data_IF_278338541192
#
_entry.id   IF_278338541192
#
_cell.length_a   1.000
_cell.length_b   1.000
_cell.length_c   1.000
_cell.angle_alpha   90.00
_cell.angle_beta   90.00
_cell.angle_gamma   90.00
#
_symmetry.space_group_name_H-M   'P 1'
#
loop_
_entity.id
_entity.type
_entity.pdbx_description
1 polymer ?
#
# COMPACT_ATOMS: atom_id res chain seq x y z
N UNK A 1 7.90 7.38 14.19
CA UNK A 1 8.09 6.58 12.95
C UNK A 1 8.04 8.93 12.35
N UNK A 2 8.65 9.32 11.33
CA UNK A 2 8.61 10.93 11.25
C UNK A 2 7.68 11.37 10.16
N UNK A 3 6.95 12.47 10.58
CA UNK A 3 5.84 12.88 9.56
C UNK A 3 5.59 12.73 7.51
N UNK A 4 6.57 12.79 7.42
CA UNK A 4 7.07 12.40 5.96
C UNK A 4 6.83 11.02 5.23
N UNK A 5 7.48 10.28 6.47
CA UNK A 5 6.86 8.72 6.18
C UNK A 5 5.87 8.22 6.37
N UNK A 6 4.86 9.15 7.39
CA UNK A 6 3.35 8.37 7.05
C UNK A 6 2.82 8.91 6.31
N UNK A 7 3.35 9.78 6.00
CA UNK A 7 2.71 10.52 4.50
C UNK A 7 2.43 9.94 3.37
N UNK A 8 4.08 9.49 3.19
CA UNK A 8 4.32 8.79 2.09
C UNK A 8 3.21 7.31 2.62
N UNK A 9 3.23 6.92 3.19
CA UNK A 9 2.84 5.68 3.42
C UNK A 9 0.65 5.66 3.27
N UNK A 10 0.69 7.10 3.94
CA UNK A 10 -0.67 7.02 3.31
C UNK A 10 -1.27 7.05 1.72
N UNK A 11 -0.47 8.06 1.47
CA UNK A 11 -1.13 8.55 0.05
C UNK A 11 -0.54 6.62 -0.82
N UNK A 12 0.78 6.00 -0.65
CA UNK A 12 0.79 4.33 -1.05
C UNK A 12 -0.20 3.61 -0.78
N UNK A 13 -1.33 4.00 0.25
CA UNK A 13 -1.83 2.87 0.99
C UNK A 13 -2.53 2.12 -0.78
N UNK A 14 -3.13 2.59 -1.53
CA UNK A 14 -3.50 2.04 -2.67
C UNK A 14 -2.47 1.40 -3.35
N UNK A 15 -1.43 1.25 -3.57
CA UNK A 15 -0.23 1.38 -4.49
C UNK A 15 -0.09 -0.04 -3.57
N UNK A 16 -0.06 0.02 -1.83
CA UNK A 16 0.38 -1.23 -1.19
C UNK A 16 -0.49 -2.06 -1.18
N UNK A 17 -2.22 -2.04 -1.23
CA UNK A 17 -2.75 -2.91 -1.50
C UNK A 17 -2.92 -3.38 -2.88
N UNK A 18 -2.70 -3.05 -4.21
CA UNK A 18 -2.57 -3.28 -5.32
C UNK A 18 -1.36 -4.03 -5.49
N UNK A 19 -0.58 -3.77 -4.91
CA UNK A 19 1.00 -4.58 -4.99
C UNK A 19 1.10 -5.52 -4.32
N UNK A 20 -0.20 -5.71 -3.03
CA UNK A 20 -0.11 -6.98 -2.40
C UNK A 20 -1.22 -8.29 -3.44
N UNK A 21 -2.13 -7.79 -3.47
CA UNK A 21 -3.13 -8.56 -4.33
C UNK A 21 -2.93 -8.46 -5.85
N UNK A 22 -2.54 -7.74 -6.79
CA UNK A 22 -2.25 -8.18 -8.04
C UNK A 22 -0.98 -8.36 -8.16
N UNK A 23 0.16 -8.50 -7.69
CA UNK A 23 1.48 -8.96 -8.18
C UNK A 23 1.47 -10.73 -7.38
N UNK A 24 2.21 -11.32 -7.81
CA UNK A 24 2.40 -12.70 -7.72
C UNK A 24 3.44 -12.38 -6.66
N UNK A 25 3.61 -13.21 -5.66
CA UNK A 25 4.46 -13.30 -4.66
C UNK A 25 5.97 -13.49 -5.09
N UNK A 26 6.47 -13.91 -6.31
CA UNK A 26 7.13 -14.01 -6.98
C UNK A 26 8.26 -12.88 -7.02
N UNK A 27 7.11 -11.77 -7.64
CA UNK A 27 7.15 -10.10 -8.49
C UNK A 27 7.48 -9.67 -7.36
N UNK A 28 6.46 -10.01 -6.25
CA UNK A 28 6.49 -8.78 -5.22
C UNK A 28 7.94 -8.80 -4.35
N UNK A 29 8.52 -10.02 -4.35
CA UNK A 29 9.75 -10.56 -3.46
C UNK A 29 10.64 -10.06 -4.17
N UNK A 30 10.87 -9.96 -5.85
CA UNK A 30 11.94 -8.92 -6.71
C UNK A 30 11.67 -7.45 -6.44
N UNK A 31 10.54 -6.92 -6.50
CA UNK A 31 10.30 -5.62 -6.57
C UNK A 31 10.35 -4.39 -5.29
N UNK A 32 9.94 -5.19 -3.94
CA UNK A 32 10.50 -4.57 -2.42
C UNK A 32 11.42 -4.18 -2.07
N UNK A 33 13.12 -4.93 -2.55
CA UNK A 33 14.23 -4.26 -2.69
C UNK A 33 14.24 -3.09 -2.63
N UNK A 34 13.69 -2.63 -4.15
CA UNK A 34 13.57 -1.12 -4.72
C UNK A 34 12.47 -0.13 -4.11
N UNK A 35 11.85 -0.38 -3.57
CA UNK A 35 10.75 0.18 -2.69
C UNK A 35 11.32 1.04 -2.00
N UNK A 36 11.15 2.65 -1.59
CA UNK A 36 11.43 3.14 -0.36
C UNK A 36 11.05 2.14 1.12
N UNK A 37 11.79 2.19 1.62
CA UNK A 37 12.27 2.24 3.15
C UNK A 37 10.78 2.00 3.40
N UNK A 38 10.09 3.44 4.05
CA UNK A 38 8.54 3.25 4.35
C UNK A 38 7.71 2.62 3.67
N UNK A 39 7.82 2.07 2.65
CA UNK A 39 6.73 0.80 1.75
C UNK A 39 7.39 -0.09 1.98
N UNK A 40 8.20 -0.42 2.15
CA UNK A 40 8.87 -1.77 2.46
C UNK A 40 8.56 -2.14 4.24
N UNK A 41 8.90 -1.25 5.13
CA UNK A 41 8.21 -1.38 5.89
C UNK A 41 6.62 -1.46 6.38
N UNK A 42 5.98 -0.58 5.64
CA UNK A 42 4.03 -1.07 5.71
C UNK A 42 3.85 -2.49 4.69
N UNK A 43 4.55 -2.99 3.89
CA UNK A 43 4.05 -3.99 3.83
C UNK A 43 5.11 -5.51 4.04
N UNK A 44 6.01 -5.52 5.18
CA UNK A 44 6.22 -6.31 5.82
C UNK A 44 4.96 -6.57 7.35
N UNK A 45 4.73 -5.70 7.96
CA UNK A 45 3.77 -5.00 9.03
C UNK A 45 2.34 -5.53 8.30
N UNK A 46 2.07 -5.35 6.97
CA UNK A 46 1.20 -6.12 5.96
C UNK A 46 0.83 -7.65 6.08
N UNK A 47 2.04 -8.28 5.97
CA UNK A 47 2.29 -9.83 5.93
C UNK A 47 1.84 -10.31 6.99
N UNK A 48 2.11 -9.65 8.16
CA UNK A 48 1.92 -10.06 9.28
C UNK A 48 0.47 -9.85 10.21
N UNK A 49 -0.43 -9.34 9.32
CA UNK A 49 -1.82 -8.76 9.54
C UNK A 49 -2.34 -9.99 8.79
N UNK A 50 -2.34 -10.90 8.50
CA UNK A 50 -2.84 -12.26 7.57
C UNK A 50 -4.18 -12.00 7.81
N UNK A 51 -5.13 -12.48 6.65
CA UNK A 51 -6.53 -12.43 6.36
C UNK A 51 -7.06 -13.69 7.37
N UNK A 52 -6.27 -14.29 7.43
CA UNK A 52 -6.65 -15.84 7.93
C UNK A 52 -6.96 -15.88 10.11
N UNK A 53 -6.27 -15.07 10.53
CA UNK A 53 -6.35 -15.06 11.78
C UNK A 53 -5.76 -13.20 12.20
N UNK A 54 -6.80 -12.80 13.31
CA UNK A 54 -6.34 -11.39 13.63
C UNK A 54 -5.57 -11.36 14.79
N UNK A 55 -4.76 -10.44 14.38
CA UNK A 55 -3.41 -10.21 15.35
C UNK A 55 -3.29 -9.06 16.01
N UNK A 56 -2.77 -9.00 17.36
CA UNK A 56 -2.58 -7.82 18.11
C UNK A 56 -1.19 -6.93 17.25
N UNK A 57 -1.40 -5.98 18.10
CA UNK A 57 -0.48 -4.87 17.12
C UNK A 57 1.09 -5.05 17.94
N UNK A 58 1.10 -5.52 19.59
CA UNK A 58 2.07 -5.87 19.99
C UNK A 58 3.22 -7.79 19.11
N UNK A 59 2.35 -8.38 19.13
CA UNK A 59 2.45 -9.92 18.02
C UNK A 59 2.86 -8.95 16.63
N UNK A 60 2.17 -7.97 16.20
CA UNK A 60 2.48 -7.99 14.98
C UNK A 60 3.78 -6.83 14.55
N UNK A 61 4.11 -6.22 15.85
CA UNK A 61 5.58 -5.60 15.91
C UNK A 61 6.57 -6.60 16.13
N UNK A 62 6.49 -7.91 17.45
CA UNK A 62 6.86 -9.09 17.50
C UNK A 62 7.30 -9.65 15.94
N UNK A 63 6.86 -10.02 15.20
CA UNK A 63 6.96 -10.54 14.08
C UNK A 63 7.22 -10.30 12.91
N UNK A 64 7.32 -8.70 12.91
CA UNK A 64 7.98 -7.46 12.00
C UNK A 64 9.23 -7.13 12.44
N UNK A 65 9.92 -7.16 13.57
CA UNK A 65 10.61 -7.13 14.33
C UNK A 65 10.92 -5.55 14.53
N UNK A 66 9.66 -4.60 14.68
CA UNK A 66 9.43 -3.22 14.82
C UNK A 66 9.23 -3.13 16.24
N UNK A 67 9.41 -1.49 16.47
CA UNK A 67 9.31 -1.10 17.52
C UNK A 67 7.25 -0.78 17.55
N UNK A 68 6.75 -1.14 18.65
CA UNK A 68 5.24 -1.52 18.98
C UNK A 68 4.67 0.01 18.39
N UNK A 69 4.90 0.89 18.89
CA UNK A 69 4.86 2.35 18.61
C UNK A 69 4.52 2.52 16.86
N UNK A 70 5.74 2.03 16.25
CA UNK A 70 6.29 2.13 15.23
C UNK A 70 4.90 1.14 13.90
N UNK A 71 4.50 0.03 14.81
CA UNK A 71 3.74 -0.84 13.96
C UNK A 71 2.29 0.28 14.15
N UNK A 72 1.73 0.30 15.26
CA UNK A 72 0.73 1.29 15.16
C UNK A 72 0.46 2.16 14.34
N UNK A 73 1.90 3.11 14.53
CA UNK A 73 1.75 4.06 13.48
C UNK A 73 1.39 4.26 12.63
N UNK A 74 2.02 3.02 11.55
CA UNK A 74 1.61 2.78 10.14
C UNK A 74 0.69 2.24 10.46
N UNK A 75 0.02 0.84 11.22
CA UNK A 75 -1.56 0.47 10.87
C UNK A 75 -2.45 1.46 11.31
N UNK A 76 -2.08 2.39 11.88
CA UNK A 76 -3.29 3.67 11.64
C UNK A 76 -3.22 4.41 10.48
N UNK A 77 -2.29 4.37 9.82
CA UNK A 77 -1.78 5.20 7.75
C UNK A 77 -2.53 4.47 7.65
N UNK A 78 -2.23 3.30 7.36
CA UNK A 78 -3.05 2.68 6.70
C UNK A 78 -4.73 2.53 6.61
N UNK A 79 -4.92 2.12 7.52
CA UNK A 79 -6.22 2.51 7.56
C UNK A 79 -6.94 4.17 7.27
N UNK A 80 -6.44 5.41 7.85
CA UNK A 80 -6.42 6.73 7.31
C UNK A 80 -5.79 6.55 5.55
N UNK A 81 -5.77 5.43 5.10
CA UNK A 81 -5.46 6.10 3.72
C UNK A 81 -6.25 4.75 2.96
N UNK A 82 -7.20 4.55 3.69
CA UNK A 82 -8.31 3.58 2.92
C UNK A 82 -8.26 2.49 3.13
N UNK A 83 -7.26 1.71 3.68
CA UNK A 83 -7.18 0.35 4.11
C UNK A 83 -8.12 -0.51 5.13
N UNK A 84 -8.99 -1.24 5.20
CA UNK A 84 -10.26 -1.68 5.92
C UNK A 84 -9.41 -3.12 6.63
N UNK A 85 -9.36 -2.83 8.19
CA UNK A 85 -9.08 -3.71 9.15
C UNK A 85 -10.63 -4.34 9.62
N UNK A 86 -10.60 -5.76 10.06
CA UNK A 86 -11.39 -6.03 10.62
C UNK A 86 -11.83 -6.23 11.95
N UNK A 87 -12.66 -5.61 12.65
CA UNK A 87 -12.78 -5.23 14.44
C UNK A 87 -12.93 -6.73 14.63
N UNK A 88 -11.74 -7.38 15.53
CA UNK A 88 -11.57 -8.42 15.50
C UNK A 88 -12.24 -8.02 17.49
N UNK A 89 -12.61 -9.09 18.13
CA UNK A 89 -13.24 -8.80 19.69
C UNK A 89 -12.06 -8.93 20.61
N UNK A 90 -11.14 -9.06 20.36
CA UNK A 90 -9.52 -9.08 20.92
C UNK A 90 -8.76 -8.03 20.79
N UNK A 91 -9.36 -6.61 20.07
CA UNK A 91 -8.70 -5.28 19.47
C UNK A 91 -7.40 -5.96 18.43
N UNK A 92 -7.48 -7.17 17.63
CA UNK A 92 -6.51 -8.11 16.89
C UNK A 92 -6.80 -6.91 15.51
N UNK A 93 -5.69 -6.76 14.78
CA UNK A 93 -5.78 -6.02 13.14
C UNK A 93 -5.78 -7.33 12.26
N UNK A 94 -6.56 -7.45 11.34
CA UNK A 94 -6.86 -7.90 10.40
C UNK A 94 -7.13 -7.46 9.36
N UNK A 95 -6.13 -7.62 8.36
CA UNK A 95 -6.61 -7.00 6.75
C UNK A 95 -7.58 -7.45 6.03
N UNK A 96 -8.67 -6.74 5.78
CA UNK A 96 -9.83 -6.98 5.09
C UNK A 96 -9.54 -6.90 3.76
N UNK A 97 -8.86 -7.74 2.46
CA UNK A 97 -9.35 -7.69 1.43
C UNK A 97 -10.74 -8.00 1.17
N UNK A 98 -11.46 -6.75 1.11
CA UNK A 98 -12.95 -6.75 1.08
C UNK A 98 -13.26 -7.18 -0.31
N UNK A 99 -14.15 -7.98 -1.35
CA UNK A 99 -14.75 -8.16 -2.64
C UNK A 99 -15.25 -6.99 -3.20
N UNK A 100 -14.81 -7.14 -4.44
CA UNK A 100 -15.57 -6.01 -5.69
C UNK A 100 -15.23 -4.58 -5.29
N UNK A 101 -16.08 -4.07 -3.94
CA UNK A 101 -15.93 -2.63 -4.16
C UNK A 101 -14.59 -1.80 -4.26
N UNK A 102 -13.52 -2.55 -4.34
CA UNK A 102 -11.97 -1.83 -3.87
C UNK A 102 -11.38 -1.78 -5.38
N UNK A 103 -12.00 -2.67 -6.28
CA UNK A 103 -11.73 -2.29 -7.89
C UNK A 103 -11.95 -1.31 -8.33
N UNK A 104 -13.15 -0.87 -7.77
CA UNK A 104 -13.27 0.75 -8.70
C UNK A 104 -12.26 2.04 -8.08
N UNK A 105 -11.72 1.52 -6.63
CA UNK A 105 -10.61 2.94 -6.14
C UNK A 105 -9.63 2.82 -7.19
N UNK A 106 -8.91 0.82 -7.19
CA UNK A 106 -8.32 0.53 -8.29
C UNK A 106 -8.21 0.96 -9.68
N UNK A 107 -9.13 0.33 -10.10
CA UNK A 107 -9.47 1.41 -11.32
C UNK A 107 -9.38 2.86 -11.74
N UNK A 108 -9.59 3.72 -10.74
CA UNK A 108 -9.56 5.10 -11.03
C UNK A 108 -7.73 4.77 -10.83
N UNK A 109 -6.91 4.43 -9.77
CA UNK A 109 -5.53 4.93 -9.52
C UNK A 109 -5.15 4.52 -11.37
N UNK A 110 -5.74 3.21 -12.28
CA UNK A 110 -5.09 3.02 -12.93
C UNK A 110 -5.65 3.60 -14.82
N UNK A 111 -6.13 4.39 -14.11
CA UNK A 111 -6.94 5.64 -14.87
C UNK A 111 -5.94 6.81 -15.02
N UNK A 112 -5.42 6.93 -13.75
CA UNK A 112 -4.33 7.78 -13.37
C UNK A 112 -2.81 7.50 -14.42
N UNK A 113 -2.69 7.22 -14.11
CA UNK A 113 -1.29 6.24 -14.36
C UNK A 113 -1.21 6.54 -16.41
N UNK A 114 -2.47 5.88 -17.01
CA UNK A 114 -2.20 6.23 -18.36
C UNK A 114 -2.35 7.47 -18.87
N UNK A 115 -3.08 8.35 -17.98
CA UNK A 115 -3.37 9.91 -18.04
C UNK A 115 -1.53 10.69 -18.03
N UNK A 116 -0.59 9.98 -17.52
CA UNK A 116 0.45 10.83 -17.39
C UNK A 116 1.80 10.46 -18.43
N UNK A 117 0.96 9.31 -19.50
CA UNK A 117 1.71 8.92 -20.57
C UNK A 117 1.87 9.73 -21.89
N UNK A 118 0.93 10.60 -22.01
CA UNK A 118 0.28 11.42 -23.40
C UNK A 118 0.41 12.99 -23.18
N UNK A 119 2.20 12.73 -23.01
CA UNK A 119 2.11 14.38 -22.80
C UNK A 119 3.79 14.37 -22.83
N UNK A 120 4.22 14.13 -24.11
CA UNK A 120 5.64 14.38 -25.08
C UNK A 120 5.16 14.42 -26.05
N UNK A 121 4.58 15.42 -26.67
CA UNK A 121 5.08 16.32 -27.46
C UNK A 121 6.63 15.84 -28.57
N UNK A 122 6.35 15.32 -29.94
CA UNK A 122 6.60 16.48 -31.28
C UNK A 122 5.74 16.73 -32.28
N UNK A 123 5.81 17.65 -32.94
CA UNK A 123 6.36 17.72 -33.97
C UNK A 123 5.93 19.43 -34.16
N UNK A 124 7.15 20.00 -35.22
CA UNK A 124 6.66 21.34 -35.99
C UNK A 124 6.81 20.68 -37.34
N UNK A 125 5.41 20.81 -37.65
CA UNK A 125 5.41 21.62 -39.31
C UNK A 125 5.32 22.57 -39.68
N UNK A 126 6.54 22.84 -40.17
CA UNK A 126 6.65 24.61 -41.01
C UNK A 126 5.90 24.02 -42.28
N UNK A 127 5.04 25.05 -42.94
CA UNK A 127 4.64 24.86 -44.05
C UNK A 127 4.83 26.17 -45.18
N UNK A 128 5.80 27.10 -45.02
CA UNK A 128 6.01 27.72 -47.04
C UNK A 128 5.82 27.16 -47.65
N UNK A 129 4.67 27.22 -48.45
CA UNK A 129 4.95 27.68 -50.27
C UNK A 129 3.40 28.22 -50.60
#
# INVERSE_FOLDING_TARGET
>A
MNKTSTDKIKLATPFLIWFRRCLPQTLQTQIRPYLDRPYQLALNILDCCDSSQPRTVREIAQLSGVAQETARQVLQTLKEGGMTFAASPTYGWQARLETDADLTALASFQVQLTAQEDTSEPAMTTQGL
#
